data_IF_421523126846
#
_entry.id   IF_421523126846
#
_cell.length_a   1.000
_cell.length_b   1.000
_cell.length_c   1.000
_cell.angle_alpha   90.00
_cell.angle_beta   90.00
_cell.angle_gamma   90.00
#
_symmetry.space_group_name_H-M   'P 1'
#
loop_
_entity.id
_entity.type
_entity.pdbx_description
1 polymer ?
#
# COMPACT_ATOMS: atom_id res chain seq x y z
N UNK A 1 1.87 -33.11 24.07
CA UNK A 1 1.79 -31.15 24.11
C UNK A 1 2.97 -30.89 23.54
N UNK A 2 2.98 -31.25 22.11
CA UNK A 2 3.84 -31.10 20.95
C UNK A 2 3.28 -30.03 20.08
N UNK A 3 2.88 -28.88 20.19
CA UNK A 3 2.56 -27.59 19.46
C UNK A 3 4.09 -27.46 18.59
N UNK A 4 3.84 -28.53 17.16
CA UNK A 4 4.73 -27.75 16.09
C UNK A 4 4.47 -26.68 15.48
N UNK A 5 5.48 -25.59 15.28
CA UNK A 5 5.64 -24.40 14.86
C UNK A 5 4.79 -24.20 13.17
N UNK A 6 3.69 -23.29 13.27
CA UNK A 6 3.07 -23.07 11.95
C UNK A 6 4.06 -22.34 11.23
N UNK A 7 4.59 -23.97 10.05
CA UNK A 7 5.37 -23.52 9.10
C UNK A 7 4.66 -22.37 7.64
N UNK A 8 4.88 -20.71 7.84
CA UNK A 8 4.41 -20.14 7.00
C UNK A 8 5.01 -19.99 6.16
N UNK A 9 4.73 -20.29 5.12
CA UNK A 9 5.42 -21.00 3.55
C UNK A 9 6.31 -20.19 2.96
N UNK A 10 7.65 -20.41 3.28
CA UNK A 10 8.57 -19.46 2.72
C UNK A 10 8.95 -19.06 1.93
N UNK A 11 8.43 -19.63 0.51
CA UNK A 11 8.59 -19.45 -0.22
C UNK A 11 7.22 -18.53 -1.43
N UNK A 12 6.54 -17.91 -0.05
CA UNK A 12 5.26 -16.38 -0.23
C UNK A 12 6.12 -15.51 0.28
N UNK A 13 7.23 -15.67 1.30
CA UNK A 13 7.51 -14.17 2.01
C UNK A 13 8.66 -13.86 0.93
N UNK A 14 9.49 -14.67 0.29
CA UNK A 14 10.41 -14.71 -0.54
C UNK A 14 10.28 -13.68 -2.10
N UNK A 15 8.93 -14.27 -2.36
CA UNK A 15 8.36 -13.58 -3.82
C UNK A 15 7.86 -12.15 -3.29
N UNK A 16 7.26 -12.24 -2.00
CA UNK A 16 7.04 -10.88 -1.81
C UNK A 16 7.74 -9.59 -1.44
N UNK A 17 9.05 -10.42 -1.10
CA UNK A 17 10.17 -9.48 -1.20
C UNK A 17 11.03 -8.95 -2.40
N UNK A 18 10.91 -9.66 -3.22
CA UNK A 18 11.79 -9.96 -4.61
C UNK A 18 9.94 -8.88 -5.10
N UNK A 19 8.85 -8.81 -5.33
CA UNK A 19 8.03 -7.69 -6.03
C UNK A 19 8.15 -6.38 -5.27
N UNK A 20 8.60 -6.34 -3.55
CA UNK A 20 9.14 -5.27 -3.05
C UNK A 20 10.41 -4.43 -3.86
N UNK A 21 11.01 -5.42 -3.90
CA UNK A 21 12.40 -4.87 -4.69
C UNK A 21 12.26 -4.55 -6.00
N UNK A 22 11.45 -5.33 -6.73
CA UNK A 22 10.83 -4.74 -7.92
C UNK A 22 10.51 -2.98 -8.47
N UNK A 23 9.72 -2.97 -7.18
CA UNK A 23 8.56 -1.89 -7.31
C UNK A 23 9.48 -0.52 -6.86
N UNK A 24 11.00 -0.71 -6.07
CA UNK A 24 11.79 -0.08 -5.72
C UNK A 24 12.28 0.93 -6.92
N UNK A 25 12.68 0.03 -7.85
CA UNK A 25 12.74 0.63 -9.30
C UNK A 25 11.72 1.70 -10.40
N UNK A 26 10.79 1.33 -9.78
CA UNK A 26 9.73 2.02 -10.22
C UNK A 26 9.64 3.67 -9.52
N UNK A 27 9.27 4.53 -10.20
CA UNK A 27 9.84 6.06 -9.45
C UNK A 27 8.43 6.48 -9.65
N UNK A 28 7.93 6.84 -8.69
CA UNK A 28 6.53 7.31 -8.47
C UNK A 28 6.39 9.03 -7.44
N UNK A 29 5.53 9.44 -7.83
CA UNK A 29 5.34 10.89 -6.98
C UNK A 29 4.72 10.86 -5.92
N UNK A 30 5.51 11.40 -4.79
CA UNK A 30 4.89 11.48 -2.85
C UNK A 30 4.00 12.69 -2.94
N UNK A 31 2.37 11.99 -2.64
CA UNK A 31 1.78 12.95 -2.05
C UNK A 31 1.53 12.74 -0.82
N UNK A 32 1.18 13.94 -0.15
CA UNK A 32 0.76 13.66 1.52
C UNK A 32 -1.01 13.96 1.24
N UNK A 33 -1.63 12.68 1.42
CA UNK A 33 -3.41 13.21 1.55
C UNK A 33 -3.47 13.11 3.20
N UNK A 34 -4.37 13.81 3.33
CA UNK A 34 -4.60 14.31 4.47
C UNK A 34 -6.26 14.30 4.50
N UNK A 35 -6.81 13.63 5.55
CA UNK A 35 -8.50 13.83 5.75
C UNK A 35 -9.08 14.54 7.46
N UNK A 36 -9.51 15.54 7.23
CA UNK A 36 -10.29 16.07 7.74
C UNK A 36 -11.82 15.64 8.51
N UNK A 37 -12.22 14.64 9.11
CA UNK A 37 -13.78 14.06 9.57
C UNK A 37 -14.01 14.66 10.82
N UNK A 38 -15.20 14.70 11.18
CA UNK A 38 -15.81 14.33 12.48
C UNK A 38 -15.34 12.92 13.28
N UNK A 39 -15.04 12.36 12.72
CA UNK A 39 -14.19 11.02 13.55
C UNK A 39 -12.59 10.88 13.63
N UNK A 40 -12.62 12.36 13.17
CA UNK A 40 -10.67 12.17 13.36
C UNK A 40 -10.13 12.35 11.92
N UNK A 41 -8.92 13.25 12.49
CA UNK A 41 -7.95 13.55 11.16
C UNK A 41 -7.04 12.71 10.66
N UNK A 42 -6.69 11.76 9.70
CA UNK A 42 -5.64 10.96 9.32
C UNK A 42 -4.55 11.56 8.30
N UNK A 43 -3.61 11.78 8.18
CA UNK A 43 -2.57 11.82 7.38
C UNK A 43 -1.47 10.87 7.16
N UNK A 44 -1.29 10.37 5.33
CA UNK A 44 -0.77 9.52 5.23
C UNK A 44 0.22 10.08 4.04
N UNK A 45 1.44 9.61 3.90
CA UNK A 45 2.13 9.98 2.86
C UNK A 45 2.03 8.41 1.90
N UNK A 46 1.45 8.81 0.71
CA UNK A 46 1.45 7.51 -0.68
C UNK A 46 2.10 7.82 -1.69
N UNK A 47 2.78 6.79 -2.49
CA UNK A 47 3.15 7.06 -3.42
C UNK A 47 2.07 6.24 -4.72
N UNK A 48 0.62 5.42 -4.09
CA UNK A 48 0.11 4.55 -4.52
C UNK A 48 -1.33 5.72 -5.16
N UNK A 49 -0.82 6.07 -6.10
CA UNK A 49 -2.21 7.47 -6.25
C UNK A 49 -2.12 7.78 -7.52
N UNK A 50 -3.25 7.01 -8.44
CA UNK A 50 -3.51 7.59 -9.96
C UNK A 50 -4.59 7.99 -10.13
N UNK A 51 -4.27 8.62 -11.26
CA UNK A 51 -5.83 9.63 -11.93
C UNK A 51 -6.69 8.09 -12.65
N UNK A 52 -7.96 8.60 -12.69
CA UNK A 52 -9.19 7.55 -13.12
C UNK A 52 -9.94 8.29 -14.26
N UNK A 53 -10.54 9.51 -14.13
CA UNK A 53 -10.86 9.80 -15.07
C UNK A 53 -11.04 12.19 -14.88
N UNK A 54 -10.62 12.35 -15.78
CA UNK A 54 -10.66 13.45 -16.05
C UNK A 54 -12.51 14.48 -15.89
N UNK A 55 -13.16 13.56 -15.92
CA UNK A 55 -15.14 13.88 -16.48
C UNK A 55 -16.08 12.62 -15.51
N UNK A 56 -16.24 12.98 -14.49
CA UNK A 56 -15.69 13.95 -13.40
C UNK A 56 -14.43 13.85 -12.85
N UNK A 57 -13.61 14.92 -12.30
CA UNK A 57 -12.21 14.53 -11.89
C UNK A 57 -12.73 13.47 -11.13
N UNK A 58 -11.32 12.34 -10.74
CA UNK A 58 -11.47 11.38 -9.76
C UNK A 58 -9.82 10.75 -9.56
N UNK A 59 -9.70 10.41 -8.94
CA UNK A 59 -8.26 9.65 -8.47
C UNK A 59 -8.70 8.58 -7.18
N UNK A 60 -7.56 7.52 -7.50
CA UNK A 60 -7.78 6.29 -6.67
C UNK A 60 -6.45 6.93 -5.41
N UNK A 61 -6.76 6.22 -4.54
CA UNK A 61 -5.34 5.93 -3.65
C UNK A 61 -5.56 4.36 -3.09
N UNK A 62 -4.53 4.07 -2.80
CA UNK A 62 -4.15 2.64 -1.98
C UNK A 62 -3.79 2.64 -0.65
N UNK A 63 -4.64 2.22 0.35
CA UNK A 63 -4.67 2.23 2.00
C UNK A 63 -4.10 0.56 2.16
N UNK A 64 -3.31 0.70 2.63
CA UNK A 64 -2.83 -0.57 4.03
C UNK A 64 -3.82 -0.81 4.74
N UNK A 65 -4.83 -1.98 4.88
CA UNK A 65 -5.70 -2.65 6.24
C UNK A 65 -4.40 -3.33 7.33
#
# INVERSE_FOLDING_TARGET
MSSQPVQVDAGIDENRQQFRQAMAHLGAAVNVITTAAPHGCCDITASAVCSVTDTPPTLLICLNR
#
